data_IF_254232078231
#
_entry.id   IF_254232078231
#
_cell.length_a   1.000
_cell.length_b   1.000
_cell.length_c   1.000
_cell.angle_alpha   90.00
_cell.angle_beta   90.00
_cell.angle_gamma   90.00
#
_symmetry.space_group_name_H-M   'P 1'
#
loop_
_entity.id
_entity.type
_entity.pdbx_description
1 polymer ?
2 non-polymer ?
3 water ?
#
# COMPACT_ATOMS: atom_id res chain seq x y z
N UNK A 1 31.78 18.05 1.59
CA UNK A 1 31.43 17.59 0.25
C UNK A 1 32.63 16.91 -0.40
N UNK A 2 33.58 16.49 0.44
CA UNK A 2 34.81 15.86 -0.03
C UNK A 2 34.68 14.35 -0.22
N UNK A 3 33.56 13.79 0.21
CA UNK A 3 33.31 12.37 0.01
C UNK A 3 32.73 12.14 -1.38
N UNK A 4 33.40 11.31 -2.17
CA UNK A 4 33.00 11.11 -3.57
C UNK A 4 32.92 9.62 -3.91
N UNK A 5 32.23 9.31 -5.01
CA UNK A 5 32.25 7.96 -5.57
C UNK A 5 33.40 7.90 -6.59
N UNK A 6 34.39 7.05 -6.35
CA UNK A 6 35.44 6.84 -7.33
C UNK A 6 34.79 6.18 -8.52
N UNK A 7 33.96 5.19 -8.21
CA UNK A 7 33.29 4.40 -9.21
C UNK A 7 31.83 4.15 -8.81
N UNK A 8 30.89 4.66 -9.60
CA UNK A 8 29.48 4.60 -9.25
C UNK A 8 28.87 3.31 -9.74
N UNK A 9 28.35 2.49 -8.82
CA UNK A 9 27.76 1.20 -9.23
C UNK A 9 26.59 1.42 -10.18
N UNK A 10 26.19 0.38 -10.91
CA UNK A 10 25.01 0.49 -11.75
C UNK A 10 23.89 -0.43 -11.25
N UNK A 11 22.75 0.17 -10.93
CA UNK A 11 21.61 -0.57 -10.39
C UNK A 11 20.49 -0.66 -11.42
N UNK A 12 20.11 -1.89 -11.78
CA UNK A 12 19.03 -2.17 -12.73
C UNK A 12 17.79 -2.75 -12.05
N UNK A 13 17.99 -3.45 -10.94
CA UNK A 13 16.89 -4.07 -10.20
C UNK A 13 16.81 -3.55 -8.77
N UNK A 14 15.77 -2.77 -8.48
CA UNK A 14 15.63 -2.17 -7.16
C UNK A 14 14.13 -1.93 -6.90
N UNK A 15 13.76 -1.80 -5.64
CA UNK A 15 12.41 -1.38 -5.29
C UNK A 15 12.39 -0.90 -3.85
N UNK A 16 11.21 -0.49 -3.40
CA UNK A 16 11.08 0.13 -2.08
C UNK A 16 9.98 -0.53 -1.28
N UNK A 17 10.25 -0.75 0.00
CA UNK A 17 9.22 -1.24 0.93
C UNK A 17 9.11 -0.30 2.09
N UNK A 18 7.88 -0.06 2.51
CA UNK A 18 7.64 0.78 3.66
C UNK A 18 6.86 0.04 4.75
N UNK A 19 7.43 0.02 5.94
CA UNK A 19 6.73 -0.50 7.10
C UNK A 19 6.25 0.65 8.00
N UNK A 20 6.27 1.87 7.46
CA UNK A 20 5.83 3.01 8.24
C UNK A 20 4.36 3.29 7.99
N UNK A 21 3.64 3.58 9.07
CA UNK A 21 2.22 3.89 8.99
C UNK A 21 1.98 5.40 8.95
N UNK A 22 2.94 6.12 9.52
CA UNK A 22 2.75 7.53 9.80
C UNK A 22 2.82 8.41 8.55
N UNK A 23 3.70 8.04 7.62
CA UNK A 23 4.06 8.95 6.54
C UNK A 23 3.01 9.08 5.46
N UNK A 24 3.03 10.23 4.79
CA UNK A 24 2.16 10.42 3.66
C UNK A 24 2.43 9.33 2.64
N UNK A 25 1.37 8.87 1.97
CA UNK A 25 1.50 7.79 1.02
C UNK A 25 2.33 8.14 -0.21
N UNK A 26 2.67 9.42 -0.38
CA UNK A 26 3.45 9.84 -1.54
C UNK A 26 4.92 10.01 -1.25
N UNK A 27 5.27 9.92 0.03
CA UNK A 27 6.65 10.07 0.46
C UNK A 27 7.63 9.00 -0.06
N UNK A 28 7.25 7.70 0.02
CA UNK A 28 8.15 6.69 -0.54
C UNK A 28 8.57 6.96 -1.98
N UNK A 29 7.61 7.25 -2.84
CA UNK A 29 7.90 7.64 -4.23
C UNK A 29 8.76 8.88 -4.33
N UNK A 30 8.37 9.92 -3.61
CA UNK A 30 9.08 11.19 -3.67
C UNK A 30 10.50 11.03 -3.13
N UNK A 31 10.63 10.39 -1.97
CA UNK A 31 11.93 10.14 -1.35
C UNK A 31 12.87 9.31 -2.22
N UNK A 32 12.36 8.25 -2.83
CA UNK A 32 13.18 7.44 -3.69
C UNK A 32 13.52 8.20 -4.97
N UNK A 33 12.62 9.09 -5.40
CA UNK A 33 12.88 9.82 -6.64
C UNK A 33 14.07 10.76 -6.46
N UNK A 34 14.10 11.45 -5.32
CA UNK A 34 15.21 12.35 -5.02
C UNK A 34 16.50 11.60 -4.67
N UNK A 35 16.38 10.51 -3.90
CA UNK A 35 17.55 9.74 -3.46
C UNK A 35 18.32 9.23 -4.67
N UNK A 36 17.59 8.65 -5.63
CA UNK A 36 18.19 8.17 -6.87
C UNK A 36 18.83 9.29 -7.69
N UNK A 37 18.20 10.45 -7.71
CA UNK A 37 18.77 11.63 -8.35
C UNK A 37 20.09 12.02 -7.70
N UNK A 38 20.14 11.88 -6.38
CA UNK A 38 21.36 12.13 -5.61
C UNK A 38 22.42 11.04 -5.85
N UNK A 39 22.01 9.77 -5.87
CA UNK A 39 22.93 8.69 -6.25
C UNK A 39 23.51 8.99 -7.63
N UNK A 40 22.64 9.37 -8.56
CA UNK A 40 23.06 9.55 -9.94
C UNK A 40 23.96 10.77 -10.15
N UNK A 41 23.63 11.89 -9.52
CA UNK A 41 24.49 13.07 -9.60
C UNK A 41 25.91 12.77 -9.10
N UNK A 42 26.03 11.81 -8.18
CA UNK A 42 27.34 11.51 -7.60
C UNK A 42 28.14 10.45 -8.36
N UNK A 43 27.50 9.80 -9.34
CA UNK A 43 28.23 8.92 -10.24
C UNK A 43 27.60 7.56 -10.51
N UNK A 44 26.52 7.24 -9.80
CA UNK A 44 25.86 5.94 -10.02
C UNK A 44 24.98 6.01 -11.25
N UNK A 45 24.56 4.84 -11.72
CA UNK A 45 23.53 4.74 -12.74
C UNK A 45 22.37 3.90 -12.20
N UNK A 46 21.15 4.40 -12.34
CA UNK A 46 19.98 3.71 -11.83
C UNK A 46 18.93 3.62 -12.91
N UNK A 47 18.33 2.44 -13.06
CA UNK A 47 17.11 2.33 -13.84
C UNK A 47 16.03 3.09 -13.08
N UNK A 48 15.32 4.00 -13.76
CA UNK A 48 14.32 4.83 -13.08
C UNK A 48 13.06 4.09 -12.62
N UNK A 49 12.80 2.93 -13.20
CA UNK A 49 11.62 2.15 -12.84
C UNK A 49 12.05 1.04 -11.89
N UNK A 50 11.30 0.85 -10.79
CA UNK A 50 11.65 -0.23 -9.87
C UNK A 50 11.31 -1.56 -10.53
N UNK A 51 11.94 -2.66 -10.10
CA UNK A 51 11.74 -3.94 -10.76
C UNK A 51 10.36 -4.55 -10.44
N UNK A 52 9.78 -4.15 -9.31
CA UNK A 52 8.38 -4.47 -8.99
C UNK A 52 7.82 -3.22 -8.32
N UNK A 53 6.49 -3.06 -8.32
CA UNK A 53 5.89 -1.85 -7.73
C UNK A 53 6.25 -1.68 -6.26
N UNK A 54 6.26 -0.45 -5.75
CA UNK A 54 6.54 -0.24 -4.33
C UNK A 54 5.48 -0.93 -3.49
N UNK A 55 5.86 -1.34 -2.30
CA UNK A 55 4.96 -2.00 -1.39
C UNK A 55 4.88 -1.24 -0.08
N UNK A 56 3.68 -1.10 0.45
CA UNK A 56 3.48 -0.52 1.77
C UNK A 56 2.64 -1.49 2.58
N UNK A 57 3.10 -1.86 3.76
CA UNK A 57 2.37 -2.85 4.54
C UNK A 57 2.65 -2.65 6.03
N UNK A 58 1.83 -3.26 6.92
CA UNK A 58 2.04 -3.02 8.34
C UNK A 58 3.31 -3.70 8.81
N UNK A 59 3.94 -3.16 9.86
CA UNK A 59 5.13 -3.73 10.48
C UNK A 59 5.00 -5.20 10.93
N UNK A 60 3.78 -5.69 11.13
CA UNK A 60 3.62 -7.11 11.49
C UNK A 60 3.76 -8.03 10.28
N UNK A 61 3.81 -7.45 9.10
CA UNK A 61 3.98 -8.21 7.86
C UNK A 61 5.44 -8.23 7.35
N UNK A 62 6.41 -8.04 8.25
CA UNK A 62 7.82 -7.92 7.82
C UNK A 62 8.32 -9.23 7.17
N UNK A 63 8.18 -10.34 7.88
CA UNK A 63 8.63 -11.62 7.35
C UNK A 63 7.97 -11.92 6.00
N UNK A 64 6.64 -11.77 5.95
CA UNK A 64 5.84 -11.98 4.73
C UNK A 64 6.25 -11.11 3.53
N UNK A 65 6.35 -9.80 3.77
CA UNK A 65 6.67 -8.84 2.70
C UNK A 65 8.04 -9.08 2.11
N UNK A 66 9.03 -9.26 2.99
CA UNK A 66 10.40 -9.43 2.53
C UNK A 66 10.50 -10.69 1.67
N UNK A 67 9.91 -11.78 2.14
CA UNK A 67 9.98 -13.03 1.38
C UNK A 67 9.18 -12.93 0.08
N UNK A 68 8.10 -12.16 0.09
CA UNK A 68 7.33 -11.96 -1.13
C UNK A 68 8.15 -11.21 -2.16
N UNK A 69 8.77 -10.12 -1.72
CA UNK A 69 9.55 -9.27 -2.62
C UNK A 69 10.70 -10.06 -3.22
N UNK A 70 11.31 -10.89 -2.37
CA UNK A 70 12.43 -11.71 -2.77
C UNK A 70 12.06 -12.75 -3.81
N UNK A 71 10.87 -13.34 -3.71
CA UNK A 71 10.47 -14.40 -4.66
C UNK A 71 9.99 -13.82 -5.98
N UNK A 72 9.43 -12.61 -5.92
CA UNK A 72 8.90 -11.94 -7.10
C UNK A 72 9.99 -11.16 -7.78
N UNK A 73 11.12 -11.01 -7.11
CA UNK A 73 12.26 -10.32 -7.70
C UNK A 73 13.57 -10.95 -7.28
N UNK A 74 13.82 -12.18 -7.75
CA UNK A 74 15.03 -12.93 -7.39
C UNK A 74 16.31 -12.18 -7.79
N UNK A 75 16.21 -11.24 -8.72
CA UNK A 75 17.37 -10.54 -9.20
C UNK A 75 17.65 -9.18 -8.57
N UNK A 76 16.79 -8.79 -7.61
CA UNK A 76 16.90 -7.49 -6.93
C UNK A 76 18.35 -7.18 -6.56
N UNK A 77 18.82 -6.01 -6.97
CA UNK A 77 20.17 -5.56 -6.64
C UNK A 77 20.14 -4.69 -5.39
N UNK A 78 18.96 -4.21 -5.01
CA UNK A 78 18.84 -3.28 -3.88
C UNK A 78 17.40 -3.14 -3.42
N UNK A 79 17.17 -3.20 -2.11
CA UNK A 79 15.85 -2.93 -1.54
C UNK A 79 15.97 -1.71 -0.67
N UNK A 80 15.20 -0.69 -0.98
CA UNK A 80 15.20 0.48 -0.12
C UNK A 80 14.12 0.24 0.91
N UNK A 81 14.51 0.13 2.17
CA UNK A 81 13.53 -0.19 3.20
C UNK A 81 13.18 1.02 4.04
N UNK A 82 11.90 1.37 4.10
CA UNK A 82 11.47 2.36 5.09
C UNK A 82 11.02 1.66 6.38
N UNK A 83 11.76 1.89 7.44
CA UNK A 83 11.58 1.22 8.73
C UNK A 83 10.27 1.56 9.42
N UNK A 84 9.80 0.66 10.29
CA UNK A 84 8.60 0.95 11.09
C UNK A 84 8.75 2.25 11.86
N UNK A 85 7.64 2.82 12.32
CA UNK A 85 7.71 4.06 13.07
C UNK A 85 8.36 3.85 14.44
N UNK A 86 8.12 2.70 15.05
CA UNK A 86 8.72 2.40 16.34
C UNK A 86 10.00 1.61 16.12
N UNK A 87 11.08 1.99 16.78
CA UNK A 87 12.34 1.29 16.54
C UNK A 87 12.33 -0.05 17.25
N UNK A 88 13.22 -0.96 16.84
CA UNK A 88 13.30 -2.28 17.45
C UNK A 88 13.21 -3.43 16.45
N UNK A 89 12.86 -3.11 15.21
CA UNK A 89 12.73 -4.11 14.16
C UNK A 89 13.95 -4.20 13.24
N UNK A 90 14.86 -3.23 13.35
CA UNK A 90 15.99 -3.14 12.41
C UNK A 90 16.86 -4.40 12.34
N UNK A 91 17.17 -4.98 13.50
CA UNK A 91 17.92 -6.23 13.54
C UNK A 91 17.22 -7.35 12.78
N UNK A 92 15.93 -7.53 13.06
CA UNK A 92 15.12 -8.49 12.34
C UNK A 92 15.20 -8.28 10.82
N UNK A 93 15.02 -7.03 10.38
CA UNK A 93 15.01 -6.74 8.94
C UNK A 93 16.35 -7.03 8.27
N UNK A 94 17.45 -6.67 8.93
CA UNK A 94 18.76 -6.87 8.32
C UNK A 94 19.08 -8.34 8.26
N UNK A 95 18.78 -9.03 9.36
CA UNK A 95 18.96 -10.47 9.44
C UNK A 95 18.23 -11.16 8.28
N UNK A 96 16.98 -10.79 8.07
CA UNK A 96 16.17 -11.44 7.03
C UNK A 96 16.75 -11.15 5.66
N UNK A 97 17.08 -9.89 5.42
CA UNK A 97 17.63 -9.50 4.14
C UNK A 97 19.02 -10.06 3.90
N UNK A 98 19.92 -9.74 4.82
CA UNK A 98 21.33 -10.01 4.58
C UNK A 98 21.65 -11.50 4.72
N UNK A 99 21.23 -12.09 5.83
CA UNK A 99 21.54 -13.47 6.10
C UNK A 99 20.52 -14.44 5.47
N UNK A 100 19.24 -14.20 5.66
CA UNK A 100 18.27 -15.21 5.27
C UNK A 100 17.84 -15.27 3.80
N UNK A 101 17.57 -14.12 3.18
CA UNK A 101 17.07 -14.16 1.81
C UNK A 101 18.15 -13.81 0.78
N UNK A 102 19.19 -13.13 1.24
CA UNK A 102 20.26 -12.68 0.36
C UNK A 102 19.80 -11.50 -0.46
N UNK A 103 19.47 -10.41 0.22
CA UNK A 103 19.10 -9.19 -0.46
C UNK A 103 19.82 -7.98 0.10
N UNK A 104 20.47 -7.24 -0.79
CA UNK A 104 21.17 -6.04 -0.40
C UNK A 104 20.13 -4.99 -0.06
N UNK A 105 20.13 -4.53 1.17
CA UNK A 105 19.14 -3.55 1.59
C UNK A 105 19.75 -2.26 2.14
N UNK A 106 19.01 -1.18 1.99
CA UNK A 106 19.35 0.08 2.67
C UNK A 106 18.15 0.51 3.53
N UNK A 107 18.37 0.55 4.84
CA UNK A 107 17.31 0.88 5.78
C UNK A 107 17.34 2.37 6.17
N UNK A 108 16.16 2.98 6.17
CA UNK A 108 15.98 4.41 6.38
C UNK A 108 14.87 4.71 7.36
N UNK A 109 15.16 5.52 8.37
CA UNK A 109 14.15 5.89 9.36
C UNK A 109 13.08 6.84 8.79
N UNK A 110 11.81 6.48 8.97
CA UNK A 110 10.68 7.25 8.44
C UNK A 110 10.67 8.73 8.85
N UNK A 111 11.14 9.05 10.06
CA UNK A 111 11.20 10.44 10.50
C UNK A 111 12.26 11.23 9.72
N UNK A 112 13.33 10.54 9.33
CA UNK A 112 14.39 11.18 8.56
C UNK A 112 13.98 11.28 7.09
N UNK A 113 13.36 10.22 6.58
CA UNK A 113 12.85 10.20 5.20
C UNK A 113 11.90 11.38 5.02
N UNK A 114 11.10 11.64 6.04
CA UNK A 114 10.17 12.75 6.04
C UNK A 114 10.84 14.13 5.88
N UNK A 115 12.06 14.27 6.37
CA UNK A 115 12.77 15.55 6.28
C UNK A 115 13.25 15.85 4.86
N UNK A 116 13.49 14.79 4.07
CA UNK A 116 14.08 14.93 2.74
C UNK A 116 15.30 15.87 2.76
N UNK A 117 16.12 15.71 3.80
CA UNK A 117 17.34 16.50 3.90
C UNK A 117 18.34 16.02 2.84
N UNK A 118 18.87 16.96 2.07
CA UNK A 118 19.72 16.56 0.96
C UNK A 118 21.10 16.05 1.39
N UNK A 119 21.54 16.43 2.59
CA UNK A 119 22.78 15.90 3.14
C UNK A 119 22.60 14.50 3.69
N UNK A 120 21.37 14.19 4.12
CA UNK A 120 21.05 12.84 4.57
C UNK A 120 21.09 11.91 3.38
N UNK A 121 20.49 12.35 2.27
CA UNK A 121 20.46 11.57 1.05
C UNK A 121 21.84 11.47 0.38
N UNK A 122 22.68 12.48 0.59
CA UNK A 122 24.07 12.37 0.17
C UNK A 122 24.73 11.19 0.89
N UNK A 123 24.62 11.18 2.22
CA UNK A 123 25.11 10.08 3.06
C UNK A 123 24.58 8.69 2.66
N UNK A 124 23.26 8.58 2.52
CA UNK A 124 22.64 7.34 2.08
C UNK A 124 23.12 6.92 0.69
N UNK A 125 23.20 7.87 -0.23
CA UNK A 125 23.67 7.57 -1.59
C UNK A 125 25.05 6.90 -1.59
N UNK A 126 25.97 7.41 -0.78
CA UNK A 126 27.32 6.84 -0.73
C UNK A 126 27.29 5.46 -0.08
N UNK A 127 26.44 5.30 0.94
CA UNK A 127 26.23 3.99 1.57
C UNK A 127 25.68 3.01 0.55
N UNK A 128 24.72 3.45 -0.25
CA UNK A 128 24.16 2.60 -1.31
C UNK A 128 25.20 2.23 -2.38
N UNK A 129 26.09 3.14 -2.74
CA UNK A 129 27.12 2.85 -3.75
C UNK A 129 28.04 1.72 -3.36
N UNK A 130 28.53 1.72 -2.13
CA UNK A 130 29.36 0.61 -1.67
C UNK A 130 28.60 -0.73 -1.55
N UNK A 131 27.38 -0.69 -1.02
CA UNK A 131 26.56 -1.89 -0.88
C UNK A 131 26.27 -2.57 -2.22
N UNK A 132 26.29 -1.76 -3.28
CA UNK A 132 25.92 -2.19 -4.63
C UNK A 132 27.16 -2.52 -5.46
N UNK A 133 28.33 -2.39 -4.85
CA UNK A 133 29.54 -2.74 -5.57
C UNK A 133 30.39 -1.59 -6.07
N UNK A 134 29.99 -0.36 -5.76
CA UNK A 134 30.77 0.80 -6.13
C UNK A 134 31.94 1.03 -5.20
N UNK A 135 32.70 2.09 -5.47
CA UNK A 135 33.84 2.50 -4.64
C UNK A 135 33.68 3.97 -4.25
N UNK A 136 33.95 4.26 -2.97
CA UNK A 136 33.94 5.62 -2.48
C UNK A 136 35.33 6.06 -2.00
N UNK A 137 35.55 7.37 -1.91
CA UNK A 137 36.79 7.89 -1.30
C UNK A 137 36.52 9.23 -0.62
N UNK A 138 37.57 9.79 0.00
CA UNK A 138 37.53 11.13 0.56
C UNK A 138 38.67 11.93 -0.07
N UNK A 139 38.33 13.07 -0.67
CA UNK A 139 39.34 13.87 -1.36
C UNK A 139 40.09 14.78 -0.38
N UNK B 2 -33.20 -15.87 -6.88
CA UNK B 2 -34.50 -15.26 -6.59
C UNK B 2 -34.44 -13.76 -6.29
N UNK B 3 -33.38 -13.32 -5.61
CA UNK B 3 -33.19 -11.90 -5.33
C UNK B 3 -32.44 -11.22 -6.47
N UNK B 4 -33.05 -10.17 -7.05
CA UNK B 4 -32.54 -9.59 -8.30
C UNK B 4 -32.43 -8.06 -8.28
N UNK B 5 -31.55 -7.53 -9.11
CA UNK B 5 -31.47 -6.09 -9.34
C UNK B 5 -32.41 -5.63 -10.47
N UNK B 6 -33.44 -4.87 -10.13
CA UNK B 6 -34.30 -4.29 -11.16
C UNK B 6 -33.50 -3.33 -12.03
N UNK B 7 -33.01 -2.25 -11.43
CA UNK B 7 -31.97 -1.43 -12.06
C UNK B 7 -30.66 -1.44 -11.29
N UNK B 8 -29.58 -1.73 -12.02
CA UNK B 8 -28.28 -1.78 -11.40
C UNK B 8 -27.55 -0.46 -11.54
N UNK B 9 -27.20 0.14 -10.42
CA UNK B 9 -26.61 1.48 -10.45
C UNK B 9 -25.27 1.52 -11.19
N UNK B 10 -24.88 2.71 -11.60
CA UNK B 10 -23.61 2.91 -12.28
C UNK B 10 -22.64 3.57 -11.32
N UNK B 11 -21.51 2.90 -11.09
CA UNK B 11 -20.52 3.38 -10.14
C UNK B 11 -19.22 3.75 -10.86
N UNK B 12 -18.89 5.03 -10.83
CA UNK B 12 -17.73 5.54 -11.52
C UNK B 12 -16.54 5.70 -10.58
N UNK B 13 -16.83 6.16 -9.36
CA UNK B 13 -15.80 6.46 -8.37
C UNK B 13 -15.92 5.56 -7.14
N UNK B 14 -14.91 4.74 -6.88
CA UNK B 14 -14.91 3.84 -5.73
C UNK B 14 -13.48 3.52 -5.31
N UNK B 15 -13.26 3.15 -4.05
CA UNK B 15 -11.97 2.61 -3.64
C UNK B 15 -12.13 1.70 -2.41
N UNK B 16 -10.99 1.31 -1.84
CA UNK B 16 -11.04 0.32 -0.78
C UNK B 16 -10.03 0.64 0.30
N UNK B 17 -10.46 0.61 1.56
CA UNK B 17 -9.52 0.69 2.68
C UNK B 17 -9.58 -0.61 3.42
N UNK B 18 -8.43 -1.02 3.91
CA UNK B 18 -8.37 -2.16 4.80
C UNK B 18 -7.78 -1.75 6.14
N UNK B 19 -8.53 -2.01 7.21
CA UNK B 19 -8.01 -1.81 8.55
C UNK B 19 -7.60 -3.16 9.20
N UNK B 20 -7.54 -4.22 8.39
CA UNK B 20 -7.20 -5.55 8.89
C UNK B 20 -5.71 -5.81 8.76
N UNK B 21 -5.05 -6.23 9.83
CA UNK B 21 -3.61 -6.48 9.73
C UNK B 21 -3.32 -7.95 9.42
N UNK B 22 -4.31 -8.81 9.62
CA UNK B 22 -4.06 -10.26 9.52
C UNK B 22 -4.16 -10.84 8.11
N UNK B 23 -4.95 -10.21 7.25
CA UNK B 23 -5.18 -10.73 5.91
C UNK B 23 -4.02 -10.53 4.95
N UNK B 24 -3.81 -11.51 4.08
CA UNK B 24 -2.83 -11.43 3.01
C UNK B 24 -3.03 -10.10 2.32
N UNK B 25 -1.92 -9.41 2.02
CA UNK B 25 -1.95 -8.07 1.42
C UNK B 25 -2.66 -8.04 0.05
N UNK B 26 -2.67 -9.17 -0.64
CA UNK B 26 -3.31 -9.24 -1.94
C UNK B 26 -4.81 -9.53 -1.89
N UNK B 27 -5.34 -9.82 -0.70
CA UNK B 27 -6.76 -10.19 -0.58
C UNK B 27 -7.76 -9.04 -0.87
N UNK B 28 -7.51 -7.82 -0.34
CA UNK B 28 -8.38 -6.69 -0.71
C UNK B 28 -8.59 -6.52 -2.21
N UNK B 29 -7.52 -6.64 -3.01
CA UNK B 29 -7.65 -6.56 -4.46
C UNK B 29 -8.42 -7.75 -5.01
N UNK B 30 -8.08 -8.93 -4.52
CA UNK B 30 -8.74 -10.15 -4.97
C UNK B 30 -10.23 -10.11 -4.65
N UNK B 31 -10.55 -9.70 -3.43
CA UNK B 31 -11.92 -9.64 -2.97
C UNK B 31 -12.74 -8.64 -3.76
N UNK B 32 -12.21 -7.43 -3.92
CA UNK B 32 -12.93 -6.38 -4.65
C UNK B 32 -13.07 -6.73 -6.13
N UNK B 33 -12.14 -7.52 -6.65
CA UNK B 33 -12.17 -7.93 -8.05
C UNK B 33 -13.38 -8.83 -8.28
N UNK B 34 -13.54 -9.84 -7.41
CA UNK B 34 -14.63 -10.80 -7.50
C UNK B 34 -15.98 -10.17 -7.10
N UNK B 35 -15.95 -9.36 -6.04
CA UNK B 35 -17.12 -8.63 -5.59
C UNK B 35 -17.72 -7.80 -6.73
N UNK B 36 -16.86 -7.02 -7.40
CA UNK B 36 -17.29 -6.20 -8.53
C UNK B 36 -17.71 -7.06 -9.72
N UNK B 37 -16.91 -8.09 -10.02
CA UNK B 37 -17.34 -9.15 -10.93
C UNK B 37 -18.76 -9.58 -10.63
N UNK B 38 -19.08 -9.79 -9.35
CA UNK B 38 -20.44 -10.16 -8.94
C UNK B 38 -21.49 -9.03 -9.10
N UNK B 39 -21.16 -7.80 -8.69
CA UNK B 39 -22.09 -6.67 -8.82
C UNK B 39 -22.43 -6.45 -10.29
N UNK B 40 -21.44 -6.67 -11.15
CA UNK B 40 -21.58 -6.42 -12.57
C UNK B 40 -22.48 -7.45 -13.27
N UNK B 41 -22.29 -8.72 -12.93
CA UNK B 41 -23.06 -9.78 -13.58
C UNK B 41 -24.50 -9.74 -13.11
N UNK B 42 -24.78 -9.02 -12.04
CA UNK B 42 -26.14 -8.99 -11.52
C UNK B 42 -26.92 -7.79 -12.03
N UNK B 43 -26.21 -6.89 -12.73
CA UNK B 43 -26.83 -5.76 -13.38
C UNK B 43 -26.17 -4.39 -13.16
N UNK B 44 -25.21 -4.30 -12.25
CA UNK B 44 -24.53 -3.01 -12.04
C UNK B 44 -23.52 -2.76 -13.13
N UNK B 45 -23.10 -1.50 -13.24
CA UNK B 45 -21.95 -1.12 -14.05
C UNK B 45 -20.87 -0.47 -13.16
N UNK B 46 -19.64 -0.99 -13.21
CA UNK B 46 -18.53 -0.51 -12.39
C UNK B 46 -17.35 -0.15 -13.25
N UNK B 47 -16.70 0.97 -12.92
CA UNK B 47 -15.40 1.31 -13.49
C UNK B 47 -14.35 0.39 -12.89
N UNK B 48 -13.58 -0.31 -13.74
CA UNK B 48 -12.61 -1.30 -13.26
C UNK B 48 -11.56 -0.73 -12.31
N UNK B 49 -11.21 0.54 -12.49
CA UNK B 49 -10.15 1.16 -11.69
C UNK B 49 -10.76 2.05 -10.60
N UNK B 50 -10.19 1.97 -9.38
CA UNK B 50 -10.61 2.83 -8.28
C UNK B 50 -10.22 4.30 -8.52
N UNK B 51 -11.00 5.25 -8.01
CA UNK B 51 -10.65 6.67 -8.15
C UNK B 51 -9.29 6.97 -7.52
N UNK B 52 -9.02 6.35 -6.38
CA UNK B 52 -7.68 6.43 -5.77
C UNK B 52 -7.18 5.02 -5.43
N UNK B 53 -5.86 4.83 -5.26
CA UNK B 53 -5.36 3.48 -4.98
C UNK B 53 -5.85 2.95 -3.64
N UNK B 54 -5.92 1.64 -3.49
CA UNK B 54 -6.31 1.03 -2.22
C UNK B 54 -5.36 1.46 -1.11
N UNK B 55 -5.90 1.59 0.09
CA UNK B 55 -5.12 1.89 1.30
C UNK B 55 -5.20 0.74 2.28
N UNK B 56 -4.10 0.47 2.98
CA UNK B 56 -4.06 -0.46 4.09
C UNK B 56 -3.53 0.24 5.32
N UNK B 57 -4.35 0.34 6.37
CA UNK B 57 -3.95 1.02 7.59
C UNK B 57 -4.22 0.18 8.85
N UNK B 58 -3.62 0.57 9.98
CA UNK B 58 -3.98 -0.01 11.28
C UNK B 58 -5.24 0.66 11.81
N UNK B 59 -6.01 -0.06 12.63
CA UNK B 59 -7.27 0.47 13.17
C UNK B 59 -7.07 1.76 14.02
N UNK B 60 -5.85 2.02 14.47
CA UNK B 60 -5.56 3.27 15.18
C UNK B 60 -5.78 4.49 14.28
N UNK B 61 -5.64 4.28 12.97
CA UNK B 61 -5.68 5.37 12.00
C UNK B 61 -7.02 5.50 11.29
N UNK B 62 -8.11 5.16 11.97
CA UNK B 62 -9.41 5.12 11.30
C UNK B 62 -9.88 6.51 10.88
N UNK B 63 -9.89 7.46 11.81
CA UNK B 63 -10.35 8.80 11.50
C UNK B 63 -9.53 9.44 10.40
N UNK B 64 -8.21 9.38 10.56
CA UNK B 64 -7.23 9.98 9.65
C UNK B 64 -7.40 9.46 8.22
N UNK B 65 -7.44 8.14 8.07
CA UNK B 65 -7.52 7.46 6.78
C UNK B 65 -8.80 7.80 6.05
N UNK B 66 -9.92 7.70 6.74
CA UNK B 66 -11.20 8.02 6.16
C UNK B 66 -11.23 9.47 5.71
N UNK B 67 -10.75 10.37 6.56
CA UNK B 67 -10.73 11.77 6.17
C UNK B 67 -9.77 11.99 4.99
N UNK B 68 -8.64 11.32 5.00
CA UNK B 68 -7.67 11.46 3.92
C UNK B 68 -8.32 11.06 2.58
N UNK B 69 -9.06 9.97 2.63
CA UNK B 69 -9.69 9.40 1.45
C UNK B 69 -10.76 10.35 0.93
N UNK B 70 -11.49 10.92 1.86
CA UNK B 70 -12.59 11.80 1.53
C UNK B 70 -12.08 13.08 0.90
N UNK B 71 -10.90 13.51 1.33
CA UNK B 71 -10.30 14.71 0.76
C UNK B 71 -9.67 14.44 -0.59
N UNK B 72 -9.10 13.24 -0.74
CA UNK B 72 -8.43 12.90 -1.99
C UNK B 72 -9.44 12.57 -3.07
N UNK B 73 -10.64 12.18 -2.67
CA UNK B 73 -11.67 11.83 -3.63
C UNK B 73 -13.04 12.32 -3.19
N UNK B 74 -13.27 13.64 -3.30
CA UNK B 74 -14.56 14.23 -2.91
C UNK B 74 -15.77 13.61 -3.60
N UNK B 75 -15.58 13.07 -4.81
CA UNK B 75 -16.70 12.54 -5.57
C UNK B 75 -16.90 11.03 -5.46
N UNK B 76 -16.25 10.41 -4.48
CA UNK B 76 -16.36 8.97 -4.26
C UNK B 76 -17.83 8.54 -4.13
N UNK B 77 -18.23 7.53 -4.89
CA UNK B 77 -19.59 6.99 -4.81
C UNK B 77 -19.67 5.80 -3.86
N UNK B 78 -18.53 5.15 -3.62
CA UNK B 78 -18.54 3.94 -2.80
C UNK B 78 -17.16 3.68 -2.20
N UNK B 79 -17.11 3.51 -0.88
CA UNK B 79 -15.91 3.05 -0.20
C UNK B 79 -16.13 1.64 0.29
N UNK B 80 -15.29 0.72 -0.14
CA UNK B 80 -15.37 -0.62 0.39
C UNK B 80 -14.42 -0.74 1.57
N UNK B 81 -14.98 -1.01 2.74
CA UNK B 81 -14.16 -1.08 3.94
C UNK B 81 -13.97 -2.50 4.42
N UNK B 82 -12.72 -2.93 4.55
CA UNK B 82 -12.46 -4.13 5.30
C UNK B 82 -12.18 -3.73 6.75
N UNK B 83 -13.08 -4.14 7.62
CA UNK B 83 -13.07 -3.81 9.04
C UNK B 83 -11.84 -4.36 9.80
N UNK B 84 -11.55 -3.77 10.96
CA UNK B 84 -10.44 -4.27 11.77
C UNK B 84 -10.66 -5.75 12.14
N UNK B 85 -9.59 -6.42 12.55
CA UNK B 85 -9.71 -7.83 12.93
C UNK B 85 -10.55 -8.02 14.18
N UNK B 86 -10.53 -7.04 15.08
CA UNK B 86 -11.28 -7.13 16.32
C UNK B 86 -12.52 -6.27 16.21
N UNK B 87 -13.66 -6.80 16.65
CA UNK B 87 -14.92 -6.11 16.42
C UNK B 87 -15.07 -4.97 17.43
N UNK B 88 -15.89 -3.97 17.09
CA UNK B 88 -16.09 -2.81 17.94
C UNK B 88 -15.82 -1.47 17.27
N UNK B 89 -15.31 -1.50 16.04
CA UNK B 89 -15.02 -0.27 15.32
C UNK B 89 -16.13 0.07 14.36
N UNK B 90 -17.04 -0.86 14.13
CA UNK B 90 -18.06 -0.68 13.11
C UNK B 90 -18.90 0.61 13.32
N UNK B 91 -19.38 0.86 14.54
CA UNK B 91 -20.16 2.07 14.81
C UNK B 91 -19.39 3.34 14.46
N UNK B 92 -18.15 3.40 14.93
CA UNK B 92 -17.24 4.49 14.62
C UNK B 92 -17.08 4.69 13.11
N UNK B 93 -16.86 3.61 12.38
CA UNK B 93 -16.64 3.75 10.93
C UNK B 93 -17.89 4.30 10.25
N UNK B 94 -19.03 3.68 10.54
CA UNK B 94 -20.31 4.08 9.96
C UNK B 94 -20.65 5.53 10.20
N UNK B 95 -20.51 5.99 11.44
CA UNK B 95 -20.86 7.37 11.74
C UNK B 95 -19.91 8.34 11.04
N UNK B 96 -18.65 7.97 10.87
CA UNK B 96 -17.71 8.87 10.20
C UNK B 96 -18.04 8.96 8.72
N UNK B 97 -18.33 7.82 8.11
CA UNK B 97 -18.65 7.80 6.69
C UNK B 97 -20.00 8.46 6.40
N UNK B 98 -21.04 7.94 7.04
CA UNK B 98 -22.41 8.34 6.77
C UNK B 98 -22.69 9.74 7.30
N UNK B 99 -22.39 9.97 8.58
CA UNK B 99 -22.75 11.24 9.21
C UNK B 99 -21.73 12.34 8.95
N UNK B 100 -20.46 12.08 9.22
CA UNK B 100 -19.50 13.18 9.25
C UNK B 100 -18.88 13.53 7.92
N UNK B 101 -18.52 12.52 7.11
CA UNK B 101 -17.87 12.80 5.84
C UNK B 101 -18.81 12.91 4.63
N UNK B 102 -19.86 12.12 4.62
CA UNK B 102 -20.79 12.12 3.51
C UNK B 102 -20.33 11.13 2.45
N UNK B 103 -20.09 9.90 2.88
CA UNK B 103 -19.63 8.88 1.97
C UNK B 103 -20.34 7.54 2.16
N UNK B 104 -20.74 6.97 1.03
CA UNK B 104 -21.43 5.70 1.01
C UNK B 104 -20.40 4.61 1.20
N UNK B 105 -20.56 3.85 2.26
CA UNK B 105 -19.60 2.79 2.54
C UNK B 105 -20.25 1.42 2.68
N UNK B 106 -19.50 0.40 2.30
CA UNK B 106 -19.91 -0.99 2.50
C UNK B 106 -18.82 -1.65 3.32
N UNK B 107 -19.15 -1.99 4.57
CA UNK B 107 -18.18 -2.60 5.47
C UNK B 107 -18.23 -4.14 5.45
N UNK B 108 -17.05 -4.76 5.40
CA UNK B 108 -16.98 -6.22 5.40
C UNK B 108 -16.01 -6.71 6.45
N UNK B 109 -16.33 -7.85 7.05
CA UNK B 109 -15.48 -8.46 8.07
C UNK B 109 -14.34 -9.19 7.40
N UNK B 110 -13.11 -8.92 7.85
CA UNK B 110 -11.93 -9.58 7.29
C UNK B 110 -12.08 -11.11 7.24
N UNK B 111 -12.61 -11.72 8.29
CA UNK B 111 -12.75 -13.17 8.31
C UNK B 111 -13.74 -13.69 7.24
N UNK B 112 -14.72 -12.87 6.86
CA UNK B 112 -15.64 -13.25 5.78
C UNK B 112 -15.02 -12.98 4.42
N UNK B 113 -14.40 -11.80 4.28
CA UNK B 113 -13.67 -11.44 3.08
C UNK B 113 -12.71 -12.56 2.66
N UNK B 114 -11.97 -13.07 3.63
CA UNK B 114 -11.00 -14.13 3.42
C UNK B 114 -11.53 -15.45 2.85
N UNK B 115 -12.84 -15.66 2.91
CA UNK B 115 -13.41 -16.93 2.47
C UNK B 115 -13.88 -16.86 1.03
N UNK B 116 -13.94 -15.64 0.49
CA UNK B 116 -14.37 -15.43 -0.89
C UNK B 116 -15.59 -16.29 -1.25
N UNK B 117 -16.57 -16.30 -0.36
CA UNK B 117 -17.78 -17.08 -0.58
C UNK B 117 -18.70 -16.34 -1.56
N UNK B 118 -19.00 -16.97 -2.70
CA UNK B 118 -19.81 -16.34 -3.74
C UNK B 118 -21.23 -15.95 -3.28
N UNK B 119 -21.79 -16.70 -2.33
CA UNK B 119 -23.10 -16.34 -1.78
C UNK B 119 -23.00 -15.03 -0.96
N UNK B 120 -21.91 -14.91 -0.22
CA UNK B 120 -21.66 -13.71 0.57
C UNK B 120 -21.51 -12.47 -0.32
N UNK B 121 -20.70 -12.62 -1.36
CA UNK B 121 -20.46 -11.54 -2.32
C UNK B 121 -21.72 -11.18 -3.12
N UNK B 122 -22.64 -12.13 -3.24
CA UNK B 122 -23.94 -11.85 -3.86
C UNK B 122 -24.78 -10.95 -2.96
N UNK B 123 -24.86 -11.33 -1.69
CA UNK B 123 -25.52 -10.54 -0.64
C UNK B 123 -24.95 -9.12 -0.52
N UNK B 124 -23.64 -9.00 -0.58
CA UNK B 124 -22.99 -7.69 -0.57
C UNK B 124 -23.28 -6.89 -1.83
N UNK B 125 -23.35 -7.55 -2.98
CA UNK B 125 -23.66 -6.85 -4.22
C UNK B 125 -25.03 -6.18 -4.15
N UNK B 126 -26.03 -6.94 -3.73
CA UNK B 126 -27.38 -6.40 -3.61
C UNK B 126 -27.37 -5.24 -2.64
N UNK B 127 -26.61 -5.38 -1.55
CA UNK B 127 -26.45 -4.34 -0.55
C UNK B 127 -25.81 -3.08 -1.13
N UNK B 128 -24.77 -3.28 -1.95
CA UNK B 128 -24.10 -2.19 -2.62
C UNK B 128 -25.04 -1.49 -3.61
N UNK B 129 -25.79 -2.26 -4.39
CA UNK B 129 -26.68 -1.65 -5.37
C UNK B 129 -27.70 -0.66 -4.76
N UNK B 130 -28.30 -1.02 -3.63
CA UNK B 130 -29.24 -0.08 -3.03
C UNK B 130 -28.53 1.17 -2.47
N UNK B 131 -27.42 0.95 -1.76
CA UNK B 131 -26.64 2.03 -1.18
C UNK B 131 -26.23 3.02 -2.26
N UNK B 132 -26.10 2.51 -3.47
CA UNK B 132 -25.47 3.26 -4.54
C UNK B 132 -26.48 3.72 -5.61
N UNK B 133 -27.76 3.59 -5.30
CA UNK B 133 -28.79 4.20 -6.14
C UNK B 133 -29.62 3.27 -7.01
N UNK B 134 -29.26 1.99 -7.00
CA UNK B 134 -30.00 1.01 -7.76
C UNK B 134 -31.23 0.56 -7.02
N UNK B 135 -31.96 -0.40 -7.59
CA UNK B 135 -33.09 -1.02 -6.90
C UNK B 135 -33.10 -2.53 -7.05
N UNK B 136 -33.57 -3.20 -5.99
CA UNK B 136 -33.63 -4.64 -5.92
C UNK B 136 -35.07 -5.14 -5.73
N UNK B 137 -35.27 -6.45 -5.82
CA UNK B 137 -36.59 -7.05 -5.59
C UNK B 137 -36.43 -8.55 -5.38
N UNK B 138 -37.52 -9.22 -5.04
CA UNK B 138 -37.56 -10.67 -5.00
C UNK B 138 -38.52 -11.14 -6.09
N UNK B 139 -38.05 -12.07 -6.92
CA UNK B 139 -38.87 -12.57 -8.02
C UNK B 139 -39.84 -13.64 -7.52
#
# INVERSE_FOLDING_TARGET
SDKKMVNGAKVTSWTCVSFSTRIDRGLPQEFCKQLIGMCVSKGMEFKPQPAIPFISCPPEHIEEALLDIHKRAPGLQLLIVILPDVTGSYGKIKRICETELGIVSQCCQPRQVNKLNKQYMENVALKINVKTGGRNTVL
SDKKMVNGAKVTSWTCVSFSTRIDRGLPQEFCKQLIGMCVSKGMEFKPQPAIPFISCPPEHIEEALLDIHKRAPGLQLLIVILPDVTGSYGKIKRICETELGIVSQCCQPRQVNKLNKQYMENVALKINVKTGGRNTVL
#
